data_IF_625575648679
#
_entry.id   IF_625575648679
#
_cell.length_a   1.000
_cell.length_b   1.000
_cell.length_c   1.000
_cell.angle_alpha   90.00
_cell.angle_beta   90.00
_cell.angle_gamma   90.00
#
_symmetry.space_group_name_H-M   'P 1'
#
loop_
_entity.id
_entity.type
_entity.pdbx_description
1 polymer ?
#
# COMPACT_ATOMS: atom_id res chain seq x y z
N UNK A 1 -20.03 1.64 -2.54
CA UNK A 1 -18.77 2.56 -2.23
C UNK A 1 -18.51 2.33 -0.79
N UNK A 2 -17.43 2.42 -0.50
CA UNK A 2 -16.37 2.47 0.61
C UNK A 2 -17.20 3.76 1.21
N UNK A 3 -17.58 3.59 2.53
CA UNK A 3 -17.87 4.73 3.43
C UNK A 3 -16.73 5.09 4.55
N UNK A 4 -15.85 3.85 4.45
CA UNK A 4 -14.90 4.52 5.65
C UNK A 4 -13.46 3.80 5.37
N UNK A 5 -12.41 4.76 5.09
CA UNK A 5 -11.02 4.05 4.68
C UNK A 5 -10.49 4.98 5.70
N UNK A 6 -9.45 3.36 6.35
CA UNK A 6 -8.56 4.34 7.60
C UNK A 6 -7.21 4.19 6.51
N UNK A 7 -6.43 5.45 6.46
CA UNK A 7 -4.91 5.43 6.52
C UNK A 7 -4.32 4.66 7.21
N UNK A 8 -3.37 3.78 6.54
CA UNK A 8 -2.39 2.72 7.45
C UNK A 8 -1.40 3.52 7.29
N UNK A 9 -0.65 3.91 6.42
CA UNK A 9 0.50 4.58 6.20
C UNK A 9 0.31 5.78 4.85
N UNK A 10 0.96 7.06 5.10
CA UNK A 10 1.05 7.90 4.37
C UNK A 10 2.60 8.40 3.56
N UNK A 11 3.33 8.52 2.59
CA UNK A 11 4.30 9.14 2.42
C UNK A 11 3.93 10.61 1.85
N UNK A 12 3.62 10.55 1.09
CA UNK A 12 2.99 11.72 0.17
C UNK A 12 1.41 11.63 -0.18
N UNK A 13 0.85 12.55 -0.88
CA UNK A 13 -0.64 12.03 -0.97
C UNK A 13 -0.74 11.63 -2.43
N UNK A 14 0.24 11.11 -2.79
CA UNK A 14 0.07 10.04 -3.66
C UNK A 14 0.54 8.44 -3.90
N UNK A 15 1.00 8.34 -2.25
CA UNK A 15 1.98 7.10 -2.11
C UNK A 15 1.53 6.85 -0.82
N UNK A 16 0.43 6.32 -0.59
CA UNK A 16 -0.01 5.73 0.81
C UNK A 16 -1.03 4.25 0.82
N UNK A 17 -1.32 3.77 2.01
CA UNK A 17 -1.85 2.14 1.98
C UNK A 17 -2.63 2.56 2.63
N UNK A 18 -4.21 2.19 2.66
CA UNK A 18 -5.52 2.56 3.57
C UNK A 18 -5.97 0.92 3.52
N UNK A 19 -6.68 0.65 4.52
CA UNK A 19 -7.86 -0.65 4.89
C UNK A 19 -9.33 0.58 4.79
N UNK A 20 -10.18 -0.19 3.73
CA UNK A 20 -11.79 -0.18 4.11
C UNK A 20 -12.41 -0.54 5.07
N UNK A 21 -13.59 -0.57 5.54
CA UNK A 21 -14.51 -1.60 5.94
C UNK A 21 -14.49 -2.61 5.95
N UNK A 22 -14.71 -2.83 4.59
CA UNK A 22 -14.69 -3.89 3.62
C UNK A 22 -13.59 -5.10 3.90
N UNK A 23 -12.12 -4.85 4.45
CA UNK A 23 -11.17 -5.58 4.69
C UNK A 23 -10.18 -5.16 3.06
N UNK A 24 -10.35 -4.72 2.17
CA UNK A 24 -10.01 -4.43 1.24
C UNK A 24 -9.20 -3.06 1.30
N UNK A 25 -7.48 -3.46 1.31
CA UNK A 25 -6.51 -2.47 1.57
C UNK A 25 -6.30 -1.93 0.06
N UNK A 26 -6.06 -0.64 -0.10
CA UNK A 26 -5.45 -0.07 -1.16
C UNK A 26 -3.98 0.12 -1.09
N UNK A 27 -3.47 0.08 -1.62
CA UNK A 27 -2.36 0.84 -2.46
C UNK A 27 -2.28 1.35 -3.44
N UNK A 28 -1.81 2.73 -2.86
CA UNK A 28 -1.62 3.59 -3.84
C UNK A 28 -0.37 4.45 -4.35
N UNK A 29 0.27 4.72 -5.36
CA UNK A 29 1.61 4.87 -5.82
C UNK A 29 1.29 5.40 -7.77
N UNK A 30 2.09 7.10 -6.80
CA UNK A 30 1.90 7.62 -7.90
C UNK A 30 0.93 7.80 -9.03
N UNK A 31 -0.41 7.96 -8.64
CA UNK A 31 -1.52 7.64 -9.40
C UNK A 31 -2.24 6.24 -10.19
N UNK A 32 -1.38 5.06 -9.42
CA UNK A 32 -1.40 3.73 -9.74
C UNK A 32 -1.98 2.99 -8.56
N UNK A 33 -3.43 2.73 -8.39
CA UNK A 33 -3.84 2.14 -7.60
C UNK A 33 -4.35 0.68 -7.40
N UNK A 34 -3.75 -0.10 -6.64
CA UNK A 34 -4.11 -1.59 -6.41
C UNK A 34 -5.35 -2.02 -5.14
N UNK A 35 -5.94 -2.11 -5.75
CA UNK A 35 -7.16 -3.32 -4.68
C UNK A 35 -7.09 -4.39 -3.84
N UNK A 36 -6.90 -4.94 -3.11
CA UNK A 36 -6.85 -6.12 -2.55
C UNK A 36 -7.49 -6.24 -1.68
N UNK A 37 -8.06 -7.83 -1.36
CA UNK A 37 -8.50 -8.16 0.04
C UNK A 37 -7.35 -8.21 0.84
N UNK A 38 -7.42 -8.31 2.06
CA UNK A 38 -6.24 -8.25 3.39
C UNK A 38 -5.09 -9.47 3.17
N UNK A 39 -5.43 -10.66 2.66
CA UNK A 39 -5.03 -11.70 2.72
C UNK A 39 -4.05 -11.82 1.14
N UNK A 40 -4.90 -11.08 0.30
CA UNK A 40 -3.87 -11.02 -0.92
C UNK A 40 -2.98 -10.07 -0.93
N UNK A 41 -3.29 -8.91 -0.41
CA UNK A 41 -2.45 -7.68 0.16
C UNK A 41 -1.07 -8.45 0.68
N UNK A 42 -1.57 -9.65 2.00
CA UNK A 42 -0.30 -10.18 2.74
C UNK A 42 0.40 -11.08 1.97
N UNK A 43 0.20 -11.80 0.91
CA UNK A 43 1.02 -12.70 0.14
C UNK A 43 1.85 -11.58 -0.61
N UNK A 44 1.17 -10.39 -1.26
CA UNK A 44 1.67 -9.66 -2.16
C UNK A 44 3.49 -9.21 -1.16
N UNK A 45 2.84 -8.71 -0.05
CA UNK A 45 4.16 -8.05 0.55
C UNK A 45 5.11 -8.97 1.16
N UNK A 46 3.99 -10.27 1.13
CA UNK A 46 5.81 -11.33 1.67
C UNK A 46 6.39 -11.59 -0.08
N UNK A 47 5.90 -11.55 -0.85
CA UNK A 47 6.30 -11.67 -2.11
C UNK A 47 7.50 -9.68 -2.45
N UNK A 48 7.19 -9.21 -1.92
CA UNK A 48 7.95 -7.77 -2.06
C UNK A 48 9.36 -7.74 -0.71
N UNK A 49 8.83 -8.51 0.33
CA UNK A 49 9.67 -8.68 1.37
C UNK A 49 10.84 -9.86 0.77
N UNK A 50 10.60 -10.97 0.25
CA UNK A 50 11.35 -11.94 -0.17
C UNK A 50 12.44 -11.45 -1.53
N UNK A 51 11.86 -10.74 -2.22
CA UNK A 51 12.16 -9.56 -3.53
C UNK A 51 13.54 -8.74 -2.86
N UNK A 52 13.40 -8.10 -1.52
CA UNK A 52 14.24 -7.66 -0.70
C UNK A 52 15.47 -8.49 -0.62
N UNK A 53 15.29 -9.16 -0.27
CA UNK A 53 16.39 -9.93 0.22
C UNK A 53 17.08 -10.34 -0.75
N UNK A 54 16.24 -11.08 -1.90
CA UNK A 54 16.88 -11.19 -3.13
C UNK A 54 17.87 -9.81 -3.82
N UNK A 55 17.48 -8.90 -3.41
CA UNK A 55 18.21 -7.94 -4.40
C UNK A 55 19.57 -7.81 -3.44
N UNK A 56 19.60 -7.96 -1.92
CA UNK A 56 20.82 -7.53 -1.23
C UNK A 56 20.96 -8.86 -1.20
N UNK A 57 21.07 -10.30 -1.69
CA UNK A 57 21.78 -11.15 -1.28
C UNK A 57 22.64 -11.45 -2.69
N UNK A 58 21.89 -11.17 -4.04
CA UNK A 58 22.33 -11.64 -5.28
C UNK A 58 22.17 -10.42 -6.13
N UNK A 59 22.24 -8.79 -6.31
CA UNK A 59 22.17 -8.17 -7.09
C UNK A 59 21.63 -8.38 -8.40
N UNK A 60 20.43 -9.08 -8.66
CA UNK A 60 20.51 -9.87 -9.97
C UNK A 60 18.90 -9.78 -10.02
N UNK A 61 18.25 -8.71 -9.54
CA UNK A 61 17.24 -8.34 -10.21
C UNK A 61 17.07 -6.63 -10.38
N UNK A 62 18.63 -5.77 -10.46
CA UNK A 62 18.43 -4.57 -10.66
C UNK A 62 18.92 -4.51 -12.30
N UNK A 63 18.08 -4.32 -13.15
CA UNK A 63 18.52 -4.01 -14.20
C UNK A 63 18.08 -2.47 -14.20
N UNK A 64 19.62 -2.29 -14.97
CA UNK A 64 19.73 -0.81 -15.09
C UNK A 64 18.99 0.48 -13.85
N UNK A 65 19.36 0.04 -12.70
CA UNK A 65 18.78 0.64 -11.05
C UNK A 65 17.13 0.50 -11.23
N UNK A 66 16.67 -0.22 -12.09
CA UNK A 66 15.52 -0.42 -12.00
C UNK A 66 15.26 -2.35 -11.40
N UNK A 67 14.16 -2.23 -10.11
CA UNK A 67 13.81 -3.79 -9.87
C UNK A 67 12.50 -3.93 -10.28
N UNK A 68 12.26 -5.17 -11.07
CA UNK A 68 11.40 -5.63 -11.85
C UNK A 68 10.56 -7.15 -10.62
N UNK A 69 8.98 -6.74 -10.38
CA UNK A 69 8.75 -8.20 -9.45
C UNK A 69 7.64 -8.48 -10.24
N UNK A 70 7.35 -10.25 -10.26
CA UNK A 70 6.20 -10.24 -11.35
C UNK A 70 5.41 -10.83 -10.22
N UNK A 71 3.87 -10.85 -10.40
CA UNK A 71 2.72 -11.04 -9.35
C UNK A 71 1.90 -11.61 -10.53
N UNK A 72 1.42 -13.39 -10.69
CA UNK A 72 1.28 -13.71 -11.65
C UNK A 72 1.35 -13.72 -13.25
N UNK A 73 0.81 -12.92 -13.84
CA UNK A 73 0.92 -12.31 -15.41
C UNK A 73 1.07 -10.98 -14.92
N UNK A 74 0.93 -10.09 -13.76
CA UNK A 74 1.39 -9.07 -13.94
C UNK A 74 2.59 -8.55 -13.64
N UNK A 75 3.46 -7.36 -13.91
CA UNK A 75 4.79 -6.82 -13.74
C UNK A 75 4.84 -5.45 -13.07
N UNK A 76 5.50 -5.50 -11.86
CA UNK A 76 5.84 -4.25 -11.61
C UNK A 76 7.22 -3.75 -11.73
N UNK A 77 7.14 -3.08 -12.44
CA UNK A 77 8.59 -2.06 -12.52
C UNK A 77 8.90 -1.22 -12.01
N UNK A 78 10.33 -0.67 -10.75
CA UNK A 78 9.84 0.54 -10.06
C UNK A 78 11.45 0.96 -10.11
N UNK A 79 12.21 1.80 -10.26
CA UNK A 79 13.27 2.36 -9.90
C UNK A 79 13.84 1.62 -8.30
N UNK A 80 14.92 1.30 -7.63
CA UNK A 80 15.42 0.96 -6.44
C UNK A 80 14.81 1.58 -5.61
N UNK A 81 15.11 2.86 -5.39
CA UNK A 81 14.59 3.94 -4.99
C UNK A 81 13.19 3.57 -4.35
N UNK A 82 12.53 3.83 -5.34
CA UNK A 82 10.81 3.64 -4.78
C UNK A 82 10.33 2.59 -4.87
N UNK A 83 11.42 1.67 -5.04
CA UNK A 83 11.03 -0.07 -4.24
C UNK A 83 11.54 0.08 -2.69
N UNK A 84 12.61 0.44 -2.64
CA UNK A 84 12.56 0.41 -1.31
C UNK A 84 11.56 1.17 -0.25
N UNK A 85 11.20 2.16 -0.44
CA UNK A 85 10.60 2.98 0.00
C UNK A 85 9.01 1.98 0.05
N UNK A 86 8.29 1.50 -0.95
CA UNK A 86 7.65 0.79 -0.97
C UNK A 86 7.36 -0.32 0.17
N UNK A 87 8.55 -1.16 0.06
CA UNK A 87 9.01 -2.14 0.81
C UNK A 87 9.14 -0.97 2.58
N UNK A 88 9.48 -0.05 2.97
CA UNK A 88 9.45 0.57 4.13
C UNK A 88 7.99 0.30 4.65
N UNK A 89 7.09 1.01 3.55
CA UNK A 89 5.95 1.21 3.93
C UNK A 89 4.99 0.21 4.10
N UNK A 90 5.12 -0.84 3.66
CA UNK A 90 4.64 -2.48 3.90
C UNK A 90 4.93 -3.11 4.99
N UNK A 91 6.48 -2.88 5.11
CA UNK A 91 6.76 -3.03 6.90
C UNK A 91 6.03 -2.37 8.01
N UNK A 92 5.70 -0.97 7.92
CA UNK A 92 4.87 -0.27 8.59
C UNK A 92 3.34 -0.49 8.49
N UNK A 93 3.37 -0.96 7.44
CA UNK A 93 1.78 -1.25 7.54
C UNK A 93 1.45 -3.05 7.89
N UNK A 94 2.48 -3.29 8.01
CA UNK A 94 1.73 -5.17 8.17
C UNK A 94 1.15 -5.34 9.24
N UNK A 95 1.80 -4.54 10.66
CA UNK A 95 1.26 -4.95 11.65
C UNK A 95 -0.15 -4.65 11.82
N UNK A 96 -0.88 -3.58 11.28
CA UNK A 96 -1.90 -3.01 11.17
C UNK A 96 -3.41 -3.79 10.48
N UNK A 97 -2.88 -4.31 9.33
CA UNK A 97 -3.69 -4.87 8.67
C UNK A 97 -4.89 -5.89 9.08
N UNK A 98 -6.15 -5.74 9.10
CA UNK A 98 -7.04 -6.48 9.56
C UNK A 98 -7.28 -7.77 8.65
N UNK A 99 -7.04 -8.69 8.91
CA UNK A 99 -6.83 -9.75 8.19
C UNK A 99 -8.01 -11.00 8.17
N UNK A 100 -9.00 -10.63 9.21
CA UNK A 100 -10.16 -11.50 9.18
C UNK A 100 -11.25 -10.55 8.47
N UNK A 101 -11.40 -9.76 8.09
CA UNK A 101 -12.20 -9.01 7.04
C UNK A 101 -13.46 -8.45 7.21
N UNK A 102 -13.48 -8.78 9.13
CA UNK A 102 -14.36 -8.63 9.92
C UNK A 102 -14.57 -7.56 9.92
N UNK A 103 -13.81 -5.82 9.88
CA UNK A 103 -13.93 -4.70 9.50
C UNK A 103 -14.76 -4.30 10.66
N UNK A 104 -14.16 -4.87 11.68
CA UNK A 104 -14.65 -4.24 13.19
C UNK A 104 -14.13 -2.64 13.31
N UNK A 105 -14.30 -1.97 12.15
CA UNK A 105 -14.47 -0.19 12.31
C UNK A 105 -14.21 0.26 14.07
N UNK A 106 -12.90 0.45 14.51
CA UNK A 106 -13.17 0.96 15.87
C UNK A 106 -13.57 2.46 15.64
N UNK A 107 -14.10 3.31 15.92
CA UNK A 107 -14.24 4.53 15.91
C UNK A 107 -12.95 5.50 16.27
N UNK A 108 -12.54 4.79 17.07
CA UNK A 108 -11.21 5.50 18.11
C UNK A 108 -10.09 5.96 16.74
N UNK A 109 -9.96 5.40 15.60
CA UNK A 109 -9.16 5.58 14.77
C UNK A 109 -8.73 6.55 13.74
N UNK A 110 -10.12 7.61 13.86
CA UNK A 110 -10.61 8.36 12.98
C UNK A 110 -9.57 9.94 12.80
N UNK A 111 -8.79 9.31 12.14
CA UNK A 111 -7.82 10.37 11.46
C UNK A 111 -9.04 11.31 10.71
N UNK A 112 -9.39 12.70 11.28
CA UNK A 112 -10.00 13.43 10.59
C UNK A 112 -9.60 14.08 9.13
N UNK A 113 -9.85 14.03 8.71
CA UNK A 113 -9.56 14.22 6.81
C UNK A 113 -8.44 15.47 6.69
N UNK A 114 -7.65 15.53 6.88
CA UNK A 114 -7.17 17.15 6.60
C UNK A 114 -7.84 18.31 6.68
N UNK A 115 -7.51 19.20 7.37
CA UNK A 115 -9.14 20.13 7.49
C UNK A 115 -8.96 21.45 6.79
N UNK A 116 -8.54 20.57 5.30
CA UNK A 116 -8.18 21.53 3.73
C UNK A 116 -8.52 21.30 2.74
N UNK A 117 -9.76 20.73 2.75
CA UNK A 117 -10.58 20.04 1.79
C UNK A 117 -11.80 21.42 1.85
N UNK A 118 -11.26 22.58 0.58
CA UNK A 118 -11.83 23.89 0.28
C UNK A 118 -13.97 23.43 0.68
N UNK A 119 -14.20 24.04 1.40
CA UNK A 119 -15.82 23.81 1.27
C UNK A 119 -16.46 24.16 -0.33
N UNK A 120 -17.46 23.04 -0.41
CA UNK A 120 -18.39 23.70 -1.60
C UNK A 120 -18.93 24.63 -1.76
N UNK A 121 -18.78 26.11 -2.77
CA UNK A 121 -19.25 27.14 -2.24
C UNK A 121 -20.75 26.31 -3.16
N UNK A 122 -21.75 26.30 -2.84
CA UNK A 122 -22.85 26.57 -3.43
C UNK A 122 -23.14 28.13 -3.37
N UNK A 123 -23.32 28.60 -4.86
CA UNK A 123 -23.92 29.26 -5.47
C UNK A 123 -24.50 28.44 -7.09
#
# INVERSE_FOLDING_TARGET
>A
MCQHILILAERNGQQYVSQCEHGTVHLIWDGIGLHLPAEAFNRLATHIMKTRANIQERGDSISHGHCRMCVGKMSLTLPVEDFLQLVEMIDEVMPHIDLTGSGQYDPQYRLAPPQNVISPFLN
#
